data_IF_163336729392
#
_entry.id   IF_163336729392
#
_cell.length_a   1.000
_cell.length_b   1.000
_cell.length_c   1.000
_cell.angle_alpha   90.00
_cell.angle_beta   90.00
_cell.angle_gamma   90.00
#
_symmetry.space_group_name_H-M   'P 1'
#
loop_
_entity.id
_entity.type
_entity.pdbx_description
1 polymer ?
#
# COMPACT_ATOMS: atom_id res chain seq x y z
N UNK A 1 -36.11 -43.77 4.86
CA UNK A 1 -34.69 -44.30 5.48
C UNK A 1 -33.28 -43.84 5.21
N UNK A 2 -33.06 -43.21 6.26
CA UNK A 2 -31.53 -42.40 6.15
C UNK A 2 -30.31 -43.30 6.04
N UNK A 3 -29.56 -43.43 4.94
CA UNK A 3 -28.50 -44.05 5.09
C UNK A 3 -27.48 -43.01 5.08
N UNK A 4 -26.39 -43.62 6.12
CA UNK A 4 -24.97 -43.18 6.66
C UNK A 4 -24.66 -43.10 5.13
N UNK A 5 -24.38 -43.84 4.02
CA UNK A 5 -23.30 -43.16 3.30
C UNK A 5 -23.83 -42.66 2.47
N UNK A 6 -25.14 -41.85 2.23
CA UNK A 6 -25.61 -40.54 1.58
C UNK A 6 -25.45 -39.45 1.49
N UNK A 7 -26.10 -39.21 3.42
CA UNK A 7 -25.98 -38.33 3.86
C UNK A 7 -25.66 -37.86 5.25
N UNK A 8 -24.73 -38.64 5.60
CA UNK A 8 -23.89 -38.30 6.51
C UNK A 8 -22.47 -37.58 6.30
N UNK A 9 -22.92 -35.88 5.91
CA UNK A 9 -21.90 -34.90 6.24
C UNK A 9 -21.27 -34.61 7.54
N UNK A 10 -20.35 -35.14 7.95
CA UNK A 10 -19.62 -35.00 9.39
C UNK A 10 -18.94 -33.54 9.48
N UNK A 11 -18.69 -32.76 8.56
CA UNK A 11 -18.21 -31.44 8.61
C UNK A 11 -18.96 -30.91 7.05
N UNK A 12 -19.40 -29.66 6.85
CA UNK A 12 -19.96 -28.86 5.74
C UNK A 12 -18.11 -28.83 4.58
N UNK A 13 -17.48 -29.16 5.24
CA UNK A 13 -15.86 -29.17 4.46
C UNK A 13 -15.53 -30.11 4.47
N UNK A 14 -16.59 -31.20 4.58
CA UNK A 14 -15.68 -32.92 4.03
C UNK A 14 -15.46 -33.34 2.99
N UNK A 15 -14.18 -33.46 2.61
CA UNK A 15 -13.77 -33.85 1.49
C UNK A 15 -14.02 -32.87 0.48
N UNK A 16 -13.95 -30.84 0.88
CA UNK A 16 -13.37 -30.12 -0.07
C UNK A 16 -12.00 -29.42 0.15
N UNK A 17 -11.52 -29.42 -0.94
CA UNK A 17 -9.89 -28.26 -1.11
C UNK A 17 -10.65 -27.24 -0.60
N UNK A 18 -9.63 -26.16 0.43
CA UNK A 18 -10.17 -24.54 0.61
C UNK A 18 -9.93 -23.99 -0.52
N UNK A 19 -10.25 -23.34 -1.09
CA UNK A 19 -9.75 -22.13 -2.13
C UNK A 19 -8.80 -21.30 -0.98
N UNK A 20 -7.96 -20.65 -2.34
CA UNK A 20 -6.37 -20.39 -1.73
C UNK A 20 -7.18 -19.04 -1.25
N UNK A 21 -6.92 -17.89 0.01
CA UNK A 21 -7.08 -16.69 0.31
C UNK A 21 -6.73 -15.76 -0.56
N UNK A 22 -5.63 -16.23 -1.90
CA UNK A 22 -5.28 -15.63 -2.77
C UNK A 22 -6.17 -15.27 -4.20
N UNK A 23 -7.22 -16.68 -4.17
CA UNK A 23 -8.21 -16.94 -5.82
C UNK A 23 -9.55 -16.54 -5.13
N UNK A 24 -9.62 -16.31 -4.30
CA UNK A 24 -11.08 -16.31 -3.68
C UNK A 24 -11.98 -14.95 -3.57
N UNK A 25 -12.73 -14.49 -4.24
CA UNK A 25 -12.82 -12.98 -4.54
C UNK A 25 -13.46 -12.75 -3.38
N UNK A 26 -14.23 -13.37 -2.55
CA UNK A 26 -14.91 -12.73 -1.22
C UNK A 26 -14.46 -13.05 -0.25
N UNK A 27 -12.79 -13.49 -0.26
CA UNK A 27 -12.12 -13.76 1.13
C UNK A 27 -11.71 -12.92 1.96
N UNK A 28 -11.89 -11.65 1.17
CA UNK A 28 -11.68 -10.37 2.19
C UNK A 28 -13.07 -9.53 3.35
N UNK A 29 -14.30 -10.36 2.59
CA UNK A 29 -15.20 -9.91 3.21
C UNK A 29 -16.11 -11.15 4.47
N UNK A 30 -15.56 -12.32 3.77
CA UNK A 30 -15.53 -13.60 5.08
C UNK A 30 -14.69 -13.32 5.95
N UNK A 31 -13.44 -12.68 5.88
CA UNK A 31 -12.45 -12.98 6.91
C UNK A 31 -12.81 -11.25 8.01
N UNK A 32 -13.73 -10.74 7.67
CA UNK A 32 -13.37 -9.35 8.36
C UNK A 32 -15.16 -9.34 8.34
N UNK A 33 -16.79 -10.13 8.79
CA UNK A 33 -17.71 -9.78 9.20
C UNK A 33 -18.09 -8.84 9.93
N UNK A 34 -17.18 -8.37 10.62
CA UNK A 34 -17.50 -7.43 11.53
C UNK A 34 -17.48 -5.79 10.73
N UNK A 35 -16.70 -5.69 10.03
CA UNK A 35 -16.98 -4.78 8.86
C UNK A 35 -17.84 -4.37 7.38
N UNK A 36 -17.74 -5.86 7.03
CA UNK A 36 -18.68 -5.81 5.98
C UNK A 36 -20.01 -6.32 6.40
N UNK A 37 -20.81 -6.88 7.48
CA UNK A 37 -21.93 -7.12 8.39
C UNK A 37 -22.32 -8.40 7.39
N UNK A 38 -21.37 -9.38 6.75
CA UNK A 38 -22.25 -10.11 6.28
C UNK A 38 -22.36 -10.33 4.32
N UNK A 39 -22.30 -8.67 3.83
CA UNK A 39 -22.61 -8.69 2.91
C UNK A 39 -21.04 -8.28 1.71
N UNK A 40 -21.57 -8.85 0.65
CA UNK A 40 -20.70 -8.99 -0.14
C UNK A 40 -20.19 -7.29 -0.78
N UNK A 41 -19.22 -7.32 -1.47
CA UNK A 41 -19.02 -5.66 -2.15
C UNK A 41 -19.80 -6.10 -3.60
N UNK A 42 -20.57 -5.13 -4.09
CA UNK A 42 -20.93 -5.23 -5.14
C UNK A 42 -20.68 -3.84 -6.10
N UNK A 43 -19.94 -4.40 -7.04
CA UNK A 43 -19.45 -3.23 -8.14
C UNK A 43 -20.44 -2.85 -9.54
N UNK A 44 -20.43 -1.81 -9.99
CA UNK A 44 -21.41 -1.95 -10.83
C UNK A 44 -20.18 -2.61 -12.46
N UNK A 45 -20.90 -3.32 -13.50
CA UNK A 45 -20.51 -3.84 -14.45
C UNK A 45 -19.61 -3.56 -15.32
N UNK A 46 -19.37 -2.31 -15.50
CA UNK A 46 -18.40 -1.64 -16.00
C UNK A 46 -17.18 -1.28 -15.54
N UNK A 47 -17.45 -1.23 -14.44
CA UNK A 47 -16.56 -0.76 -13.24
C UNK A 47 -15.41 -1.60 -13.08
N UNK A 48 -14.04 -2.13 -13.48
CA UNK A 48 -12.70 -2.42 -13.85
C UNK A 48 -12.29 -1.97 -12.10
N UNK A 49 -12.63 -2.77 -11.08
CA UNK A 49 -12.03 -2.56 -9.57
C UNK A 49 -11.20 -3.67 -9.11
N UNK A 50 -9.64 -2.72 -8.99
CA UNK A 50 -8.28 -3.57 -8.78
C UNK A 50 -8.56 -3.73 -6.89
N UNK A 51 -8.06 -4.77 -6.20
CA UNK A 51 -7.87 -4.53 -5.12
C UNK A 51 -7.06 -3.45 -4.17
N UNK A 52 -6.69 -2.77 -4.83
CA UNK A 52 -5.23 -1.90 -4.70
C UNK A 52 -7.02 -0.71 -4.47
N UNK A 53 -7.22 -0.38 -5.69
CA UNK A 53 -8.89 0.84 -5.51
C UNK A 53 -9.51 0.51 -4.38
N UNK A 54 -9.89 -0.39 -4.30
CA UNK A 54 -10.25 -1.06 -2.97
C UNK A 54 -10.13 -0.78 -2.21
N UNK A 55 -8.70 -0.59 -1.32
CA UNK A 55 -8.32 -0.78 -0.32
C UNK A 55 -8.42 0.76 -0.15
N UNK A 56 -7.76 1.42 -1.36
CA UNK A 56 -7.86 3.08 -0.95
C UNK A 56 -9.14 3.87 -1.22
N UNK A 57 -9.92 2.96 -1.04
CA UNK A 57 -11.13 3.76 -1.03
C UNK A 57 -11.45 3.54 0.54
N UNK A 58 -11.90 2.59 0.79
CA UNK A 58 -12.10 2.00 2.38
C UNK A 58 -11.26 3.00 3.17
N UNK A 59 -9.90 3.18 3.25
CA UNK A 59 -8.73 4.01 4.18
C UNK A 59 -8.90 5.29 3.88
N UNK A 60 -9.75 5.74 2.99
CA UNK A 60 -10.11 7.13 3.13
C UNK A 60 -11.53 7.96 3.13
N UNK A 61 -12.53 6.73 3.74
CA UNK A 61 -13.99 7.17 4.19
C UNK A 61 -13.93 7.42 5.52
N UNK A 62 -15.02 8.26 5.60
CA UNK A 62 -15.11 8.45 7.10
C UNK A 62 -15.16 7.71 7.99
N UNK A 63 -15.99 6.24 7.30
CA UNK A 63 -16.04 5.22 7.94
C UNK A 63 -14.76 4.62 8.84
N UNK A 64 -14.79 4.00 9.96
CA UNK A 64 -12.97 4.03 10.24
C UNK A 64 -12.61 2.52 10.27
N UNK A 65 -13.68 1.24 10.21
CA UNK A 65 -13.62 -0.06 10.56
C UNK A 65 -12.94 -0.65 9.31
N UNK A 66 -13.00 0.07 8.38
CA UNK A 66 -11.15 -0.08 7.32
C UNK A 66 -10.10 0.05 7.66
N UNK A 67 -9.74 0.90 8.51
CA UNK A 67 -8.63 1.58 8.60
C UNK A 67 -8.15 0.65 10.16
N UNK A 68 -8.89 -0.47 10.92
CA UNK A 68 -8.27 -1.13 11.94
C UNK A 68 -6.73 -2.13 11.36
N UNK A 69 -5.58 -2.05 12.41
CA UNK A 69 -4.37 -2.57 11.88
C UNK A 69 -4.12 -3.84 11.22
N UNK A 70 -5.59 -5.13 12.01
CA UNK A 70 -5.35 -5.82 11.19
C UNK A 70 -6.12 -6.54 9.84
N UNK A 71 -6.95 -5.50 9.76
CA UNK A 71 -7.86 -4.93 8.05
C UNK A 71 -6.66 -4.70 7.69
N UNK A 72 -6.03 -3.56 7.75
CA UNK A 72 -4.78 -3.18 7.09
C UNK A 72 -3.99 -3.77 6.83
N UNK A 73 -2.53 -4.33 7.59
CA UNK A 73 -2.19 -5.90 7.25
C UNK A 73 -2.56 -7.06 6.48
N UNK A 74 -3.89 -7.15 6.68
CA UNK A 74 -4.29 -8.47 5.66
C UNK A 74 -4.09 -7.96 4.32
N UNK A 75 -4.85 -6.13 4.27
CA UNK A 75 -5.00 -5.67 2.44
C UNK A 75 -3.66 -5.61 1.95
N UNK A 76 -3.07 -5.08 2.89
CA UNK A 76 -0.78 -4.89 2.73
C UNK A 76 -0.55 -6.08 1.84
N UNK A 77 -1.00 -7.20 2.46
CA UNK A 77 -0.64 -8.74 2.37
C UNK A 77 -1.01 -9.16 1.13
N UNK A 78 -2.22 -9.03 1.02
CA UNK A 78 -3.11 -9.52 -0.46
C UNK A 78 -2.34 -8.59 -1.71
N UNK A 79 -2.50 -7.15 -1.27
CA UNK A 79 -2.01 -7.02 -2.46
C UNK A 79 -0.58 -7.15 -2.96
N UNK A 80 0.39 -6.95 -1.68
CA UNK A 80 1.44 -7.69 -2.20
C UNK A 80 2.05 -8.95 -2.97
N UNK A 81 1.43 -9.96 -2.16
CA UNK A 81 0.91 -11.57 -2.31
C UNK A 81 0.00 -11.34 -4.30
N UNK A 82 -0.44 -10.41 -4.61
CA UNK A 82 -1.36 -10.66 -6.15
C UNK A 82 -0.34 -9.94 -7.00
N UNK A 83 0.98 -8.68 -6.53
CA UNK A 83 1.60 -8.58 -7.05
C UNK A 83 2.85 -9.55 -7.41
N UNK A 84 3.56 -10.09 -6.72
CA UNK A 84 4.34 -11.37 -6.57
C UNK A 84 4.08 -12.58 -7.43
N UNK A 85 2.34 -12.85 -7.16
CA UNK A 85 1.91 -14.01 -8.28
C UNK A 85 1.66 -13.54 -9.67
N UNK A 86 1.67 -12.03 -10.04
CA UNK A 86 1.73 -11.12 -11.38
C UNK A 86 3.20 -11.36 -12.09
N UNK A 87 4.25 -10.78 -11.18
CA UNK A 87 5.59 -10.75 -11.32
C UNK A 87 6.23 -12.04 -11.80
N UNK A 88 5.74 -13.39 -10.95
CA UNK A 88 5.86 -14.63 -11.10
C UNK A 88 5.16 -15.17 -12.55
N UNK A 89 4.15 -14.68 -12.92
CA UNK A 89 3.41 -15.50 -14.45
C UNK A 89 4.39 -14.66 -15.68
N UNK A 90 4.65 -13.44 -15.40
CA UNK A 90 5.47 -12.67 -16.62
C UNK A 90 7.20 -13.44 -16.31
N UNK A 91 7.20 -13.84 -15.41
CA UNK A 91 8.81 -14.29 -15.49
C UNK A 91 8.83 -15.59 -16.00
N UNK A 92 7.88 -16.39 -15.59
CA UNK A 92 7.31 -18.29 -16.06
C UNK A 92 7.22 -17.74 -17.02
N UNK A 93 6.41 -16.76 -17.83
CA UNK A 93 6.16 -16.89 -19.26
C UNK A 93 7.61 -16.89 -20.34
N UNK A 94 8.67 -16.81 -20.06
CA UNK A 94 9.88 -16.23 -20.53
C UNK A 94 10.67 -18.00 -20.37
N UNK A 95 10.70 -18.54 -19.48
CA UNK A 95 11.68 -19.84 -19.24
C UNK A 95 10.97 -21.07 -19.89
N UNK A 96 9.53 -21.21 -20.84
CA UNK A 96 9.68 -22.37 -21.64
C UNK A 96 9.43 -21.70 -23.06
N UNK A 97 10.19 -21.82 -23.53
CA UNK A 97 10.15 -21.76 -25.61
C UNK A 97 8.99 -22.88 -25.89
N UNK A 98 8.92 -24.12 -25.23
CA UNK A 98 8.36 -25.43 -26.10
C UNK A 98 6.83 -25.14 -24.71
N UNK A 99 5.90 -25.25 -25.33
CA UNK A 99 4.46 -25.42 -24.71
C UNK A 99 4.09 -26.78 -24.33
N UNK A 100 4.89 -27.80 -24.94
CA UNK A 100 4.82 -29.37 -24.36
C UNK A 100 5.82 -29.46 -22.99
N UNK A 101 5.30 -29.01 -21.78
CA UNK A 101 6.32 -29.44 -20.46
C UNK A 101 5.21 -30.40 -19.85
N UNK A 102 5.81 -31.68 -19.45
CA UNK A 102 5.11 -32.45 -18.63
C UNK A 102 4.56 -32.34 -17.10
N UNK A 103 4.13 -33.20 -16.48
CA UNK A 103 3.44 -32.52 -15.39
C UNK A 103 4.98 -33.16 -14.13
N UNK A 104 5.06 -34.40 -14.50
CA UNK A 104 7.07 -34.57 -13.51
C UNK A 104 8.10 -33.67 -14.29
N UNK A 105 7.64 -32.98 -15.07
CA UNK A 105 9.18 -31.87 -15.13
C UNK A 105 8.62 -30.60 -14.28
N UNK A 106 7.15 -30.27 -14.02
CA UNK A 106 6.49 -29.51 -13.39
C UNK A 106 7.01 -29.21 -11.65
N UNK A 107 6.84 -30.75 -11.42
CA UNK A 107 6.57 -30.75 -10.08
C UNK A 107 8.70 -31.53 -9.66
N UNK A 108 9.15 -31.39 -10.30
CA UNK A 108 10.52 -31.28 -10.18
C UNK A 108 11.29 -30.18 -9.61
N UNK A 109 11.87 -30.82 -8.21
CA UNK A 109 12.65 -29.18 -7.16
C UNK A 109 13.45 -28.77 -8.40
N UNK A 110 14.65 -29.56 -8.90
CA UNK A 110 15.68 -29.40 -10.01
C UNK A 110 15.49 -28.16 -10.89
N UNK A 111 13.78 -28.60 -11.95
CA UNK A 111 13.58 -27.44 -12.41
C UNK A 111 13.01 -26.04 -12.24
N UNK A 112 12.20 -26.42 -10.87
CA UNK A 112 11.52 -25.32 -10.13
C UNK A 112 12.98 -24.43 -9.51
N UNK A 113 13.88 -24.80 -9.33
CA UNK A 113 15.03 -24.20 -8.18
C UNK A 113 15.95 -23.28 -9.54
N UNK A 114 16.30 -24.28 -11.06
CA UNK A 114 16.41 -23.69 -11.87
C UNK A 114 15.94 -22.11 -12.13
N UNK A 115 14.48 -22.36 -12.55
CA UNK A 115 13.81 -21.31 -13.06
C UNK A 115 13.83 -20.28 -12.08
N UNK A 116 13.83 -20.37 -10.49
CA UNK A 116 14.23 -19.37 -9.76
C UNK A 116 15.06 -18.95 -9.39
N UNK A 117 16.47 -19.36 -10.06
CA UNK A 117 18.03 -18.52 -9.90
C UNK A 117 18.36 -17.64 -10.77
N UNK A 118 17.14 -18.10 -12.32
CA UNK A 118 17.28 -17.76 -13.23
C UNK A 118 16.17 -16.26 -13.04
N UNK A 119 15.20 -16.38 -12.37
CA UNK A 119 14.12 -15.04 -12.33
C UNK A 119 13.69 -15.08 -11.31
N UNK A 120 14.87 -14.76 -10.80
CA UNK A 120 14.66 -13.50 -8.95
C UNK A 120 13.66 -12.01 -9.22
N UNK A 121 13.55 -12.04 -10.37
CA UNK A 121 13.02 -10.40 -11.03
C UNK A 121 11.60 -10.36 -10.12
N UNK A 122 10.47 -11.20 -9.67
CA UNK A 122 9.48 -10.77 -8.97
C UNK A 122 9.60 -10.55 -7.68
N UNK A 123 11.03 -10.45 -6.76
CA UNK A 123 11.04 -10.31 -5.49
C UNK A 123 10.98 -8.61 -5.07
N UNK A 124 11.02 -7.85 -6.87
CA UNK A 124 10.95 -6.54 -6.75
C UNK A 124 9.79 -5.69 -6.14
N UNK A 125 9.06 -6.79 -6.18
CA UNK A 125 7.79 -6.93 -5.70
C UNK A 125 7.39 -6.46 -4.32
N UNK A 126 8.32 -7.22 -3.55
CA UNK A 126 8.25 -6.97 -2.50
C UNK A 126 8.60 -6.19 -1.88
N UNK A 127 8.02 -5.35 -1.22
CA UNK A 127 8.65 -3.55 -0.75
C UNK A 127 9.84 -4.11 0.55
N UNK A 128 11.20 -3.30 0.06
CA UNK A 128 11.96 -3.76 1.16
C UNK A 128 13.19 -4.93 0.47
N UNK A 129 12.74 -5.29 -0.44
CA UNK A 129 13.55 -6.45 -0.23
C UNK A 129 14.89 -5.91 -1.34
N UNK A 130 15.86 -7.12 -1.30
CA UNK A 130 17.23 -6.00 -2.19
C UNK A 130 16.81 -6.15 -3.32
N UNK A 131 16.25 -6.82 -4.23
CA UNK A 131 16.08 -6.45 -5.43
C UNK A 131 14.93 -5.55 -5.74
N UNK A 132 14.33 -5.11 -4.86
CA UNK A 132 13.63 -3.73 -4.89
C UNK A 132 14.35 -2.72 -4.78
N UNK A 133 15.30 -2.65 -3.47
CA UNK A 133 16.50 -1.57 -3.72
C UNK A 133 16.95 -1.29 -4.41
N UNK A 134 17.66 -1.95 -4.98
CA UNK A 134 18.46 -2.41 -6.65
C UNK A 134 18.05 -1.71 -7.42
N UNK A 135 16.89 -2.21 -7.67
CA UNK A 135 15.85 -1.64 -8.50
C UNK A 135 15.68 0.08 -8.55
N UNK A 136 15.18 0.50 -7.07
CA UNK A 136 14.96 2.09 -7.06
C UNK A 136 16.15 2.36 -7.17
N UNK A 137 17.62 2.48 -6.72
CA UNK A 137 19.05 2.75 -6.78
C UNK A 137 19.27 2.41 -8.62
N UNK A 138 18.77 1.96 -9.07
CA UNK A 138 18.96 1.95 -11.16
C UNK A 138 18.26 2.80 -11.67
N UNK A 139 17.12 2.87 -11.13
CA UNK A 139 16.37 3.99 -11.58
C UNK A 139 16.70 5.59 -11.02
N UNK A 140 17.50 5.09 -10.15
CA UNK A 140 17.90 6.97 -9.40
C UNK A 140 19.53 7.40 -10.30
N UNK A 141 20.25 6.31 -10.55
CA UNK A 141 21.47 6.67 -11.05
C UNK A 141 21.10 6.72 -12.91
N UNK A 142 20.25 6.22 -13.36
CA UNK A 142 19.80 6.47 -14.41
C UNK A 142 19.06 8.46 -14.94
N UNK A 143 18.23 8.43 -13.63
CA UNK A 143 17.82 9.81 -13.23
C UNK A 143 18.89 10.77 -13.51
N UNK A 144 20.21 10.35 -12.42
CA UNK A 144 21.21 11.33 -12.77
C UNK A 144 21.92 11.29 -13.68
N UNK A 145 22.14 10.11 -14.48
CA UNK A 145 22.97 9.98 -15.60
C UNK A 145 22.03 10.86 -16.83
N UNK A 146 20.56 11.15 -17.07
CA UNK A 146 20.07 11.70 -18.28
C UNK A 146 19.99 13.16 -17.90
N UNK A 147 19.69 13.23 -16.77
CA UNK A 147 19.14 14.93 -15.81
C UNK A 147 20.67 15.89 -15.18
N UNK A 148 21.41 14.75 -14.96
CA UNK A 148 22.50 15.57 -14.58
C UNK A 148 22.53 15.16 -12.93
N UNK A 149 23.70 15.87 -12.45
CA UNK A 149 23.68 15.68 -10.89
C UNK A 149 22.35 16.81 -10.55
N UNK A 150 21.86 16.33 -9.28
CA UNK A 150 21.28 16.47 -8.19
C UNK A 150 21.37 18.23 -7.49
N UNK A 151 20.44 18.86 -7.27
CA UNK A 151 21.10 19.91 -7.36
C UNK A 151 20.51 19.97 -5.72
N UNK A 152 19.80 19.95 -5.22
CA UNK A 152 19.49 19.86 -3.66
C UNK A 152 18.89 18.87 -2.68
N UNK A 153 19.12 18.20 -2.11
CA UNK A 153 18.12 17.30 -1.36
C UNK A 153 16.94 17.76 0.21
N UNK A 154 16.85 17.16 -0.08
CA UNK A 154 15.18 17.95 0.75
C UNK A 154 15.11 16.51 1.77
N UNK A 155 15.26 16.77 2.97
CA UNK A 155 14.23 15.87 4.17
C UNK A 155 13.26 16.37 5.08
N UNK A 156 11.91 15.92 4.99
CA UNK A 156 11.27 16.67 5.73
C UNK A 156 10.24 15.55 6.63
N UNK A 157 10.41 15.75 7.84
CA UNK A 157 9.40 15.08 8.49
C UNK A 157 7.94 15.53 9.13
N UNK A 158 7.53 14.73 9.47
CA UNK A 158 6.13 14.85 10.10
C UNK A 158 6.50 15.28 11.33
N UNK A 159 5.54 16.38 12.18
CA UNK A 159 5.46 16.86 13.21
C UNK A 159 3.74 16.52 13.81
N UNK A 160 3.27 15.32 13.44
CA UNK A 160 1.69 15.02 13.79
C UNK A 160 0.95 16.10 14.82
N UNK A 161 1.71 15.97 16.36
CA UNK A 161 0.99 16.84 17.28
C UNK A 161 1.38 17.82 17.29
N UNK A 162 2.20 19.13 16.37
CA UNK A 162 2.10 20.41 15.92
C UNK A 162 1.13 20.49 14.76
N UNK A 163 0.37 19.89 14.44
CA UNK A 163 -0.32 20.35 13.33
C UNK A 163 -2.10 20.36 13.77
N UNK A 164 -2.68 21.92 14.00
CA UNK A 164 -4.03 21.61 14.57
C UNK A 164 -5.27 21.28 13.12
N UNK A 165 -4.88 21.08 12.10
CA UNK A 165 -5.92 21.23 11.16
C UNK A 165 -5.44 19.19 11.17
N UNK A 166 -4.81 18.61 11.36
CA UNK A 166 -4.91 17.20 11.17
C UNK A 166 -5.13 17.32 12.70
N UNK A 167 -4.87 17.48 13.51
CA UNK A 167 -5.68 17.06 15.34
C UNK A 167 -7.19 17.31 15.49
N UNK A 168 -8.13 18.14 14.17
CA UNK A 168 -8.95 18.34 13.94
C UNK A 168 -9.92 17.64 13.00
N UNK A 169 -9.02 16.87 12.52
CA UNK A 169 -9.42 16.00 11.41
C UNK A 169 -9.65 14.26 12.21
N UNK A 170 -8.71 14.62 12.60
CA UNK A 170 -8.86 13.01 13.73
C UNK A 170 -9.45 13.06 14.70
N UNK A 171 -9.79 14.37 15.18
CA UNK A 171 -11.16 14.46 16.26
C UNK A 171 -12.55 14.26 15.87
N UNK A 172 -12.42 14.74 14.65
CA UNK A 172 -13.76 14.76 13.82
C UNK A 172 -14.33 13.13 13.36
N UNK A 173 -13.25 12.74 12.83
CA UNK A 173 -12.72 11.14 12.41
C UNK A 173 -13.42 10.19 13.60
N UNK A 174 -13.01 10.39 14.94
CA UNK A 174 -12.92 9.46 16.17
C UNK A 174 -14.51 9.83 16.60
N UNK A 175 -14.78 11.23 17.00
CA UNK A 175 -16.36 11.55 17.46
C UNK A 175 -16.92 11.76 16.77
N UNK A 176 -17.58 10.95 15.55
CA UNK A 176 -18.64 10.88 14.56
C UNK A 176 -19.05 12.25 13.99
N UNK A 177 -17.93 13.02 13.18
CA UNK A 177 -18.65 14.53 13.08
C UNK A 177 -17.85 15.59 14.07
N UNK A 178 -17.82 15.68 15.07
CA UNK A 178 -17.64 16.59 16.27
C UNK A 178 -16.30 17.38 15.80
N UNK A 179 -16.52 18.93 15.84
CA UNK A 179 -15.99 20.09 14.85
C UNK A 179 -15.01 20.58 16.52
N UNK A 180 -14.03 20.44 16.56
CA UNK A 180 -13.32 21.32 18.04
C UNK A 180 -13.06 22.87 16.98
N UNK A 181 -13.32 23.82 18.12
CA UNK A 181 -12.98 25.33 17.39
C UNK A 181 -11.13 24.99 17.70
N UNK A 182 -9.86 26.17 17.15
CA UNK A 182 -9.01 26.16 17.13
C UNK A 182 -7.88 26.05 18.76
N UNK A 183 -8.86 27.46 19.43
CA UNK A 183 -8.52 27.03 20.80
C UNK A 183 -8.53 25.98 21.98
N UNK A 184 -9.36 25.25 21.43
CA UNK A 184 -9.94 23.68 21.74
C UNK A 184 -8.87 22.71 21.81
N UNK A 185 -8.51 22.65 20.15
CA UNK A 185 -7.17 22.26 19.87
C UNK A 185 -5.96 22.06 20.28
N UNK A 186 -5.23 23.78 21.00
CA UNK A 186 -4.09 24.21 21.35
C UNK A 186 -4.52 23.53 22.77
N UNK A 187 -5.40 23.31 23.72
CA UNK A 187 -5.80 23.21 25.08
C UNK A 187 -5.38 21.53 25.49
N UNK A 188 -5.65 20.91 24.02
CA UNK A 188 -5.41 19.47 24.55
C UNK A 188 -3.95 19.03 24.87
N UNK A 189 -3.84 18.63 26.10
CA UNK A 189 -2.60 17.87 26.09
C UNK A 189 -2.22 16.86 25.48
N UNK A 190 -1.27 16.34 25.64
CA UNK A 190 -0.30 15.96 24.95
C UNK A 190 -0.18 14.20 24.40
N UNK A 191 -1.32 13.94 25.68
CA UNK A 191 -1.60 12.72 25.96
C UNK A 191 -2.85 12.25 24.96
N UNK A 192 -4.12 13.52 24.84
CA UNK A 192 -4.77 13.26 24.03
C UNK A 192 -4.64 13.52 22.68
N UNK A 193 -3.67 14.28 22.45
CA UNK A 193 -2.99 14.36 21.27
C UNK A 193 -2.59 13.03 20.64
N UNK A 194 -1.54 12.61 21.53
CA UNK A 194 -1.22 11.32 21.07
C UNK A 194 -1.73 9.69 20.64
N UNK A 195 -3.30 10.04 21.82
CA UNK A 195 -4.23 9.12 21.73
C UNK A 195 -5.04 9.13 20.22
N UNK A 196 -5.16 10.41 19.59
CA UNK A 196 -5.87 11.00 18.69
C UNK A 196 -4.75 9.89 16.89
N UNK A 197 -3.61 10.33 17.83
CA UNK A 197 -2.56 9.83 16.25
C UNK A 197 -2.40 8.68 16.27
N UNK A 198 -2.32 8.08 17.55
CA UNK A 198 -2.56 6.14 17.83
C UNK A 198 -3.70 5.73 17.20
N UNK A 199 -4.29 6.09 17.01
CA UNK A 199 -6.04 5.32 17.16
C UNK A 199 -6.17 5.55 15.74
N UNK A 200 -5.77 6.49 14.84
CA UNK A 200 -5.54 6.28 13.37
C UNK A 200 -4.49 6.81 12.77
N UNK A 201 -3.05 6.03 12.52
CA UNK A 201 -1.71 6.19 11.75
C UNK A 201 -2.52 6.39 10.46
N UNK A 202 -3.53 5.91 9.65
CA UNK A 202 -3.88 5.85 8.45
C UNK A 202 -3.64 7.21 8.08
N UNK A 203 -4.77 8.03 8.45
CA UNK A 203 -5.34 9.45 8.26
C UNK A 203 -3.74 9.97 8.48
N UNK A 204 -3.05 10.05 9.29
CA UNK A 204 -1.73 10.76 9.55
C UNK A 204 -0.40 10.57 8.23
N UNK A 205 -0.69 9.16 7.86
CA UNK A 205 0.28 8.92 6.80
C UNK A 205 -0.28 9.70 5.17
N UNK A 206 -1.65 9.34 5.45
CA UNK A 206 -2.62 10.02 4.09
C UNK A 206 -2.75 11.55 3.85
N UNK A 207 -2.64 12.29 5.22
CA UNK A 207 -2.21 13.77 5.61
C UNK A 207 -0.94 13.89 4.74
N UNK A 208 0.59 13.26 5.57
CA UNK A 208 1.58 13.44 5.29
C UNK A 208 1.91 13.39 3.80
N UNK A 209 1.23 12.45 3.40
CA UNK A 209 1.78 12.48 2.02
C UNK A 209 0.81 13.17 1.36
N UNK A 210 -0.20 13.53 1.20
CA UNK A 210 -1.03 15.10 0.55
C UNK A 210 -0.07 16.18 0.84
N UNK A 211 0.96 16.23 2.22
CA UNK A 211 1.35 17.83 2.14
C UNK A 211 2.80 17.61 1.37
N UNK A 212 3.38 16.44 1.74
CA UNK A 212 4.20 16.33 0.41
C UNK A 212 3.98 16.66 -1.22
N UNK A 213 3.03 15.54 -1.43
CA UNK A 213 2.98 16.18 -3.15
C UNK A 213 2.61 17.79 -3.46
N UNK A 214 1.50 18.62 -2.07
CA UNK A 214 1.69 19.98 -2.60
C UNK A 214 2.46 20.70 -2.27
N UNK A 215 3.74 20.44 -1.61
CA UNK A 215 4.75 20.91 -1.72
C UNK A 215 5.63 20.75 -2.83
N UNK A 216 5.69 19.56 -3.43
CA UNK A 216 6.31 19.02 -5.08
C UNK A 216 5.49 19.99 -6.10
N UNK A 217 4.40 20.02 -5.98
CA UNK A 217 3.72 20.95 -6.85
C UNK A 217 4.11 22.58 -6.62
N UNK A 218 3.82 22.85 -5.35
CA UNK A 218 4.56 24.14 -5.57
C UNK A 218 6.08 24.63 -5.80
N UNK A 219 7.21 23.60 -5.57
CA UNK A 219 8.55 23.27 -6.15
C UNK A 219 8.49 24.00 -7.56
N UNK A 220 7.43 23.07 -8.31
CA UNK A 220 7.34 22.67 -9.76
C UNK A 220 6.68 23.77 -10.30
N UNK A 221 5.67 24.55 -9.58
CA UNK A 221 4.93 26.07 -10.39
C UNK A 221 5.60 26.76 -10.99
N UNK A 222 5.44 27.58 -12.21
CA UNK A 222 5.43 28.24 -12.80
C UNK A 222 5.49 29.94 -12.33
N UNK A 223 4.35 29.88 -11.17
CA UNK A 223 3.44 30.74 -10.51
C UNK A 223 4.33 31.61 -9.36
N UNK A 224 4.03 30.17 -8.43
CA UNK A 224 3.99 30.15 -7.08
C UNK A 224 5.65 29.40 -6.73
N UNK A 225 6.53 29.58 -7.56
CA UNK A 225 7.58 28.61 -7.25
C UNK A 225 8.51 29.09 -6.31
N UNK A 226 8.91 29.20 -5.22
CA UNK A 226 9.65 29.96 -4.01
C UNK A 226 11.60 30.31 -4.80
N UNK A 227 11.71 29.27 -6.02
CA UNK A 227 12.78 29.71 -7.22
C UNK A 227 12.72 30.50 -7.81
N UNK A 228 11.23 30.94 -8.09
CA UNK A 228 11.04 31.71 -9.35
C UNK A 228 11.07 31.26 -10.74
N UNK A 229 12.35 32.01 -11.46
CA UNK A 229 12.25 31.28 -12.90
C UNK A 229 13.32 29.71 -12.80
N UNK A 230 13.87 29.83 -11.28
CA UNK A 230 14.06 28.46 -11.75
C UNK A 230 13.44 27.25 -11.09
N UNK A 231 12.43 26.59 -11.26
CA UNK A 231 11.61 26.08 -10.59
C UNK A 231 12.26 24.11 -10.61
N UNK A 232 12.06 23.65 -10.15
CA UNK A 232 11.86 21.86 -9.48
C UNK A 232 11.35 21.36 -11.28
N UNK A 233 11.89 20.46 -12.24
CA UNK A 233 11.36 19.77 -13.27
C UNK A 233 11.74 18.54 -12.88
N UNK A 234 12.15 17.62 -11.85
CA UNK A 234 12.43 16.52 -11.45
C UNK A 234 12.84 16.52 -10.59
N UNK A 235 12.16 15.59 -9.32
CA UNK A 235 12.66 14.84 -8.53
C UNK A 235 12.65 13.28 -8.43
N UNK A 236 13.36 12.55 -6.86
CA UNK A 236 13.45 11.68 -6.90
C UNK A 236 12.52 11.23 -5.56
N UNK A 237 11.73 10.93 -5.10
CA UNK A 237 11.13 10.79 -3.36
C UNK A 237 10.82 9.50 -2.99
N UNK A 238 11.41 9.25 -2.12
CA UNK A 238 11.50 8.02 -1.10
C UNK A 238 10.50 8.21 0.45
N UNK A 239 9.94 8.15 0.87
CA UNK A 239 9.06 7.66 2.17
C UNK A 239 9.46 6.45 2.57
N UNK A 240 10.02 7.19 4.59
CA UNK A 240 10.33 6.42 5.60
C UNK A 240 9.61 6.37 6.43
N UNK A 241 9.93 5.25 7.13
CA UNK A 241 8.76 5.54 8.49
C UNK A 241 10.20 5.86 10.19
N UNK A 242 10.20 6.56 10.44
CA UNK A 242 11.55 6.62 11.41
C UNK A 242 11.03 5.68 12.71
N UNK A 243 12.18 4.93 13.53
CA UNK A 243 12.18 4.59 14.48
C UNK A 243 10.35 4.71 15.76
N UNK A 244 10.28 5.80 15.92
CA UNK A 244 8.98 6.03 16.25
C UNK A 244 7.49 6.25 15.40
N UNK A 245 7.40 5.54 14.46
CA UNK A 245 6.09 5.24 13.54
C UNK A 245 5.84 6.53 12.83
N UNK A 246 6.61 7.70 12.85
CA UNK A 246 6.28 9.36 12.22
C UNK A 246 6.72 9.16 10.52
N UNK A 247 6.48 8.78 9.52
CA UNK A 247 6.60 9.27 8.10
C UNK A 247 8.19 10.25 7.86
N UNK A 248 8.56 10.20 7.38
CA UNK A 248 10.06 10.91 7.02
C UNK A 248 10.10 10.98 5.50
N UNK A 249 10.09 12.09 4.50
CA UNK A 249 10.56 11.90 3.27
C UNK A 249 12.24 12.26 2.75
N UNK A 250 12.16 11.59 2.18
CA UNK A 250 13.46 11.97 1.26
C UNK A 250 13.44 12.26 0.09
N UNK A 251 14.07 13.67 -0.77
CA UNK A 251 13.54 14.13 -1.64
C UNK A 251 14.99 14.62 -2.34
N UNK A 252 15.67 14.17 -3.66
CA UNK A 252 16.28 14.72 -4.29
C UNK A 252 15.39 15.65 -5.82
N UNK A 253 16.04 16.45 -5.65
CA UNK A 253 15.59 17.59 -6.72
C UNK A 253 16.52 18.01 -7.92
N UNK A 254 15.88 17.17 -8.97
CA UNK A 254 16.70 17.16 -9.88
C UNK A 254 16.30 17.80 -11.28
N UNK A 255 17.29 19.07 -11.51
CA UNK A 255 16.88 20.15 -12.32
C UNK A 255 16.01 21.17 -12.31
N UNK A 256 16.68 22.23 -12.20
CA UNK A 256 15.96 23.65 -12.24
C UNK A 256 15.85 24.50 -13.62
N UNK A 257 14.66 24.46 -14.09
CA UNK A 257 14.12 25.10 -15.56
C UNK A 257 14.14 26.57 -15.22
#
# INVERSE_FOLDING_TARGET
MWSEDKFLQIAPGENKVPESLLFDTYAEELSFPAIYLGEFRVFREEANVTPFMMATSELRRSDRRGVLPNKLLYTAMKIMRLRVCSALKIGFKHIGKDTNISKERVLSDDYINACLETNLAFMKSIPNSATYWSARKRDLFAMMRQLGRPTMFLTISANEIGWPNLLRILHKLKNQGEELTDEQIEVLNYFQKTTLINDDAVTCAIYFNKLINVIMLILQSKKLSPFGKYRVSHYFKRIEFQHRGSPHAHILLCGFI
#
